data_IF_526855031824
#
_entry.id   IF_526855031824
#
_cell.length_a   1.000
_cell.length_b   1.000
_cell.length_c   1.000
_cell.angle_alpha   90.00
_cell.angle_beta   90.00
_cell.angle_gamma   90.00
#
_symmetry.space_group_name_H-M   'P 1'
#
loop_
_entity.id
_entity.type
_entity.pdbx_description
1 polymer ?
#
# COMPACT_ATOMS: atom_id res chain seq x y z
N UNK A 1 39.51 36.22 5.03
CA UNK A 1 38.95 35.30 5.78
C UNK A 1 37.57 34.78 6.06
N UNK A 2 37.78 33.44 5.25
CA UNK A 2 36.00 32.83 5.24
C UNK A 2 36.25 32.12 6.43
N UNK A 3 35.69 31.80 7.49
CA UNK A 3 35.44 31.04 8.28
C UNK A 3 34.06 31.48 9.24
N UNK A 4 33.25 31.38 9.40
CA UNK A 4 32.21 30.81 10.22
C UNK A 4 30.73 30.59 9.96
N UNK A 5 30.74 29.45 9.07
CA UNK A 5 28.92 28.77 9.15
C UNK A 5 29.48 27.30 8.88
N UNK A 6 29.86 26.42 10.34
CA UNK A 6 29.60 25.70 10.96
C UNK A 6 28.86 25.51 11.82
N UNK A 7 27.12 25.95 11.27
CA UNK A 7 26.17 25.96 12.26
C UNK A 7 26.05 24.45 12.95
N UNK A 8 25.54 24.64 14.04
CA UNK A 8 25.66 23.34 14.95
C UNK A 8 24.39 22.38 14.18
N UNK A 9 25.31 21.26 13.83
CA UNK A 9 25.23 19.87 13.43
C UNK A 9 23.77 19.78 14.81
N UNK A 10 22.47 19.92 14.24
CA UNK A 10 21.83 19.35 15.04
C UNK A 10 21.84 18.39 14.92
N UNK A 11 21.72 17.52 15.47
CA UNK A 11 21.82 15.70 15.39
C UNK A 11 20.77 15.22 14.47
N UNK A 12 20.22 15.03 13.64
CA UNK A 12 19.07 14.63 13.40
C UNK A 12 18.75 12.88 13.57
N UNK A 13 17.68 12.83 14.62
CA UNK A 13 18.14 11.70 15.50
C UNK A 13 17.31 10.59 14.23
N UNK A 14 18.32 9.53 13.89
CA UNK A 14 18.09 8.35 13.31
C UNK A 14 16.72 7.81 13.38
N UNK A 15 15.82 7.41 12.77
CA UNK A 15 14.74 6.27 13.06
C UNK A 15 15.91 5.32 13.44
N UNK A 16 14.80 4.83 14.62
CA UNK A 16 15.45 3.89 15.26
C UNK A 16 15.15 2.72 14.21
N UNK A 17 16.49 1.65 14.20
CA UNK A 17 15.96 0.50 13.05
C UNK A 17 15.02 -1.02 13.66
N UNK A 18 14.99 -0.81 14.84
CA UNK A 18 14.10 -1.32 14.83
C UNK A 18 12.67 -1.60 14.92
N UNK A 19 11.81 -0.37 14.18
CA UNK A 19 10.69 -0.41 13.42
C UNK A 19 10.59 -0.71 12.00
N UNK A 20 11.79 -1.17 11.25
CA UNK A 20 11.62 -2.16 10.37
C UNK A 20 11.99 -3.54 10.45
N UNK A 21 11.24 -4.41 9.65
CA UNK A 21 11.41 -5.71 9.85
C UNK A 21 12.15 -6.50 9.09
N UNK A 22 12.77 -5.71 8.36
CA UNK A 22 14.28 -6.08 7.54
C UNK A 22 15.11 -4.96 7.02
N UNK A 23 15.79 -4.09 7.74
CA UNK A 23 16.44 -2.59 8.17
C UNK A 23 17.60 -2.60 6.82
N UNK A 24 18.10 -3.76 6.85
CA UNK A 24 19.34 -4.74 5.67
C UNK A 24 18.80 -4.88 4.42
N UNK A 25 17.42 -4.59 4.27
CA UNK A 25 17.21 -4.77 2.82
C UNK A 25 16.10 -3.34 2.54
N UNK A 26 14.93 -2.80 3.33
CA UNK A 26 14.78 -1.27 2.78
C UNK A 26 14.05 -0.78 4.23
N UNK A 27 14.66 0.25 4.59
CA UNK A 27 14.57 1.41 5.59
C UNK A 27 14.42 2.92 4.99
N UNK A 28 13.92 4.18 5.90
CA UNK A 28 13.99 5.25 5.99
C UNK A 28 14.20 5.78 6.58
N UNK A 29 14.47 7.33 5.96
CA UNK A 29 14.63 8.28 7.65
C UNK A 29 14.07 9.69 7.20
N UNK A 30 14.56 10.63 7.76
CA UNK A 30 13.81 12.12 7.14
C UNK A 30 14.50 12.54 6.17
N UNK A 31 15.62 12.12 5.20
CA UNK A 31 15.60 12.67 4.10
C UNK A 31 15.89 11.71 3.37
N UNK A 32 15.88 10.08 2.80
CA UNK A 32 16.07 9.44 1.88
C UNK A 32 14.85 8.04 2.83
N UNK A 33 15.12 7.50 1.45
CA UNK A 33 15.04 5.81 1.62
C UNK A 33 15.94 4.76 1.35
N UNK A 34 16.56 3.89 2.29
CA UNK A 34 17.75 3.28 1.61
C UNK A 34 16.78 1.63 1.00
N UNK A 35 18.01 1.38 0.16
CA UNK A 35 17.40 -0.42 0.17
C UNK A 35 18.70 -0.55 -0.29
N UNK A 36 18.51 -1.89 0.63
CA UNK A 36 20.53 -2.50 0.33
C UNK A 36 21.31 -1.42 0.89
N UNK A 37 21.05 -0.70 1.85
CA UNK A 37 22.03 0.41 2.21
C UNK A 37 22.85 1.34 1.67
N UNK A 38 22.11 1.43 0.49
CA UNK A 38 22.41 2.73 -0.80
C UNK A 38 21.15 4.11 -0.36
N UNK A 39 21.19 4.54 -1.23
CA UNK A 39 20.35 5.93 -0.55
C UNK A 39 19.83 5.66 -2.33
N UNK A 40 18.39 5.76 -1.88
CA UNK A 40 17.72 5.92 -3.28
C UNK A 40 16.67 6.90 -3.51
N UNK A 41 16.58 7.63 -4.43
CA UNK A 41 15.36 8.25 -5.16
C UNK A 41 14.56 7.58 -5.65
N UNK A 42 13.09 7.42 -5.18
CA UNK A 42 12.06 6.87 -6.44
C UNK A 42 11.80 7.81 -6.92
N UNK A 43 11.97 7.62 -8.14
CA UNK A 43 11.01 8.38 -9.61
C UNK A 43 10.11 7.21 -9.80
N UNK A 44 8.81 7.48 -8.94
CA UNK A 44 7.83 6.72 -9.59
C UNK A 44 6.74 7.55 -10.90
N UNK A 45 6.17 6.37 -11.87
CA UNK A 45 5.25 6.31 -12.29
C UNK A 45 3.88 5.46 -11.89
N UNK A 46 2.40 6.56 -11.28
CA UNK A 46 1.26 5.47 -11.72
C UNK A 46 1.32 4.75 -13.25
N UNK A 47 1.30 3.77 -12.60
CA UNK A 47 0.67 2.73 -13.79
C UNK A 47 -0.11 1.25 -14.07
N UNK A 48 -1.48 1.96 -13.73
CA UNK A 48 -2.46 0.78 -13.09
C UNK A 48 -2.79 -0.05 -13.98
N UNK A 49 -2.51 -1.19 -14.10
CA UNK A 49 -3.02 -2.32 -15.09
C UNK A 49 -4.11 -2.65 -14.86
N UNK A 50 -5.47 -2.69 -14.44
CA UNK A 50 -6.96 -2.44 -14.26
C UNK A 50 -7.31 -1.65 -15.43
N UNK A 51 -6.29 -0.38 -16.19
CA UNK A 51 -6.72 0.61 -16.71
C UNK A 51 -6.04 0.49 -18.57
N UNK A 52 -5.03 -0.33 -18.73
CA UNK A 52 -4.46 -0.65 -19.64
C UNK A 52 -4.28 -2.26 -20.17
N UNK A 53 -4.81 -2.50 -21.43
CA UNK A 53 -4.78 -3.94 -21.56
C UNK A 53 -3.51 -4.63 -21.42
N UNK A 54 -3.77 -5.70 -20.81
CA UNK A 54 -2.63 -6.24 -20.89
C UNK A 54 -1.31 -6.97 -21.55
N UNK A 55 -1.58 -6.98 -23.08
CA UNK A 55 -1.06 -6.84 -24.47
C UNK A 55 -0.01 -5.80 -24.41
N UNK A 56 -0.46 -4.66 -23.63
CA UNK A 56 0.54 -3.30 -24.08
C UNK A 56 0.95 -2.66 -22.91
N UNK A 57 1.14 -3.82 -21.67
CA UNK A 57 1.94 -3.41 -20.43
C UNK A 57 3.65 -3.21 -21.12
N UNK A 58 4.12 -4.79 -21.89
CA UNK A 58 5.32 -4.52 -22.22
C UNK A 58 5.89 -2.93 -22.59
N UNK A 59 5.24 -2.41 -23.77
CA UNK A 59 5.59 -1.31 -24.31
C UNK A 59 5.59 -0.48 -22.82
N UNK A 60 4.58 -0.02 -22.09
CA UNK A 60 4.20 0.73 -20.71
C UNK A 60 5.65 0.49 -19.89
N UNK A 61 6.01 -0.77 -19.85
CA UNK A 61 7.20 -0.40 -18.77
C UNK A 61 8.52 -0.41 -19.45
N UNK A 62 8.36 -0.85 -20.61
CA UNK A 62 9.70 -0.08 -21.68
C UNK A 62 10.02 1.37 -21.59
N UNK A 63 9.06 2.01 -21.81
CA UNK A 63 8.82 3.47 -22.10
C UNK A 63 8.84 4.14 -20.87
N UNK A 64 8.67 3.33 -18.88
CA UNK A 64 9.02 3.95 -18.15
C UNK A 64 10.61 3.76 -18.01
N UNK A 65 11.22 2.45 -18.15
CA UNK A 65 12.48 2.47 -18.03
C UNK A 65 13.62 3.29 -18.83
N UNK A 66 12.68 3.88 -19.94
CA UNK A 66 13.36 4.74 -21.32
C UNK A 66 13.16 6.19 -20.65
N UNK A 67 12.25 6.25 -19.69
CA UNK A 67 11.83 7.85 -19.48
C UNK A 67 12.45 7.73 -18.12
N UNK A 68 13.72 7.25 -17.82
CA UNK A 68 14.15 6.81 -16.25
C UNK A 68 13.49 6.44 -15.29
N UNK A 69 12.41 6.00 -14.97
CA UNK A 69 11.80 5.79 -14.01
C UNK A 69 12.48 4.17 -13.37
N UNK A 70 12.64 4.58 -11.96
CA UNK A 70 12.91 2.92 -11.51
C UNK A 70 12.02 2.35 -10.67
N UNK A 71 10.49 3.15 -10.14
CA UNK A 71 9.62 2.29 -9.58
C UNK A 71 8.65 2.61 -10.41
N UNK A 72 6.94 1.60 -9.75
CA UNK A 72 5.86 2.22 -10.41
C UNK A 72 4.91 1.85 -9.12
N UNK A 73 4.18 2.85 -8.81
CA UNK A 73 2.81 2.78 -8.31
C UNK A 73 1.66 2.32 -8.87
N UNK A 74 0.95 1.46 -8.22
CA UNK A 74 -1.06 0.60 -8.67
C UNK A 74 -1.76 0.64 -7.65
N UNK A 75 -2.50 1.11 -7.63
CA UNK A 75 -3.73 0.71 -6.67
C UNK A 75 -4.03 -0.89 -7.39
N UNK A 76 -5.19 -1.06 -6.42
CA UNK A 76 -5.59 -2.71 -6.25
C UNK A 76 -6.61 -2.77 -6.21
N UNK A 77 -7.89 -2.40 -7.04
CA UNK A 77 -9.10 -2.33 -6.81
C UNK A 77 -9.94 -3.57 -6.41
N UNK A 78 -10.43 -3.45 -5.10
CA UNK A 78 -11.32 -4.67 -5.03
C UNK A 78 -12.74 -5.23 -6.03
N UNK A 79 -13.14 -4.27 -6.36
CA UNK A 79 -14.16 -4.69 -7.68
C UNK A 79 -13.68 -4.87 -8.95
N UNK A 80 -12.37 -4.34 -9.06
CA UNK A 80 -11.88 -5.27 -10.47
C UNK A 80 -11.52 -6.97 -9.71
N UNK A 81 -11.13 -7.56 -8.88
CA UNK A 81 -11.06 -8.21 -8.49
C UNK A 81 -12.13 -9.23 -8.08
N UNK A 82 -12.98 -8.27 -7.24
CA UNK A 82 -14.29 -9.87 -6.89
C UNK A 82 -15.61 -9.06 -7.49
N UNK A 83 -15.99 -8.82 -8.36
CA UNK A 83 -17.31 -8.42 -8.84
C UNK A 83 -18.48 -9.68 -8.37
N UNK A 84 -18.22 -10.58 -7.93
CA UNK A 84 -19.41 -11.03 -7.48
C UNK A 84 -19.40 -11.15 -6.15
N UNK A 85 -20.40 -11.38 -5.52
CA UNK A 85 -20.94 -11.11 -3.72
C UNK A 85 -20.39 -12.64 -3.30
N UNK A 86 -19.61 -12.82 -2.58
CA UNK A 86 -18.98 -14.20 -1.97
C UNK A 86 -19.79 -14.77 -1.10
N UNK A 87 -20.34 -16.04 -0.64
CA UNK A 87 -21.37 -16.51 0.60
C UNK A 87 -20.32 -16.30 1.94
N UNK A 88 -19.07 -15.76 1.94
CA UNK A 88 -19.11 -15.68 3.49
C UNK A 88 -17.13 -15.15 3.23
N UNK A 89 -16.71 -14.13 4.14
CA UNK A 89 -15.47 -13.45 4.30
C UNK A 89 -14.06 -14.77 4.08
N UNK A 90 -14.58 -16.41 3.96
CA UNK A 90 -13.97 -17.23 4.09
C UNK A 90 -14.29 -17.85 2.58
N UNK A 91 -14.87 -17.11 1.86
CA UNK A 91 -14.94 -18.11 0.76
C UNK A 91 -14.61 -16.77 -0.58
N UNK A 92 -13.34 -17.53 -1.48
CA UNK A 92 -12.66 -16.94 -2.38
C UNK A 92 -12.82 -17.14 -3.72
N UNK A 93 -14.04 -17.95 -3.89
CA UNK A 93 -14.05 -18.21 -5.18
C UNK A 93 -14.70 -17.11 -5.99
N UNK A 94 -15.04 -15.99 -5.65
CA UNK A 94 -15.25 -15.09 -6.52
C UNK A 94 -14.17 -14.20 -6.83
N UNK A 95 -12.84 -13.82 -6.39
CA UNK A 95 -11.43 -13.19 -6.18
C UNK A 95 -10.72 -13.85 -7.42
N UNK A 96 -10.34 -12.86 -8.23
CA UNK A 96 -9.67 -13.11 -9.87
C UNK A 96 -8.14 -12.39 -9.04
N UNK A 97 -7.14 -12.70 -8.98
CA UNK A 97 -6.11 -12.25 -8.70
C UNK A 97 -4.99 -12.24 -9.78
N UNK A 98 -5.32 -13.00 -10.69
CA UNK A 98 -3.92 -13.52 -11.54
C UNK A 98 -3.41 -12.09 -12.54
N UNK A 99 -4.21 -11.38 -12.53
CA UNK A 99 -3.86 -9.61 -13.16
C UNK A 99 -2.58 -9.35 -12.59
N UNK A 100 -2.98 -9.01 -11.07
CA UNK A 100 -2.24 -8.65 -10.74
C UNK A 100 -0.58 -9.27 -10.43
N UNK A 101 -0.84 -10.51 -10.56
CA UNK A 101 0.35 -11.61 -10.25
C UNK A 101 1.17 -11.55 -11.55
N UNK A 102 0.71 -11.11 -12.62
CA UNK A 102 0.93 -10.76 -14.07
C UNK A 102 1.77 -9.59 -14.01
N UNK A 103 0.82 -8.49 -13.54
CA UNK A 103 1.37 -7.20 -13.11
C UNK A 103 3.10 -7.28 -12.19
N UNK A 104 2.98 -7.16 -11.32
CA UNK A 104 3.74 -7.49 -10.69
C UNK A 104 5.45 -8.42 -10.86
N UNK A 105 4.90 -9.61 -11.47
CA UNK A 105 6.19 -10.12 -12.30
C UNK A 105 6.50 -9.43 -13.19
N UNK A 106 6.07 -9.01 -14.25
CA UNK A 106 6.63 -7.62 -15.25
C UNK A 106 7.18 -6.71 -14.86
N UNK A 107 6.48 -6.28 -14.39
CA UNK A 107 7.66 -5.04 -13.15
C UNK A 107 9.07 -5.26 -12.80
N UNK A 108 8.83 -6.71 -12.42
CA UNK A 108 10.15 -7.07 -11.43
C UNK A 108 11.06 -7.48 -12.54
N UNK A 109 10.53 -8.28 -14.31
CA UNK A 109 11.51 -8.44 -15.25
C UNK A 109 11.61 -6.99 -15.83
N UNK A 110 11.32 -6.02 -15.78
CA UNK A 110 12.02 -4.36 -16.18
C UNK A 110 12.39 -4.11 -15.00
N UNK A 111 12.76 -4.25 -14.25
CA UNK A 111 14.06 -4.20 -12.96
C UNK A 111 13.20 -2.68 -12.36
N UNK A 112 12.16 -2.85 -12.29
CA UNK A 112 11.41 -1.62 -11.28
C UNK A 112 10.76 -2.15 -9.90
N UNK A 113 11.08 -1.24 -9.06
CA UNK A 113 10.31 -1.22 -7.66
C UNK A 113 9.08 -1.00 -7.73
N UNK A 114 8.43 -1.45 -7.01
CA UNK A 114 6.41 -1.17 -6.78
C UNK A 114 6.22 -1.00 -5.76
N UNK A 115 5.18 -0.31 -5.54
CA UNK A 115 4.49 0.70 -4.57
C UNK A 115 2.98 -0.17 -4.38
N UNK A 116 2.66 -0.74 -3.98
CA UNK A 116 1.34 -1.33 -4.29
C UNK A 116 -0.09 -0.64 -3.24
N UNK A 117 -0.92 -0.05 -3.25
CA UNK A 117 -2.02 0.67 -3.02
C UNK A 117 -3.30 -0.14 -3.02
N UNK A 118 -3.57 -1.13 -1.96
CA UNK A 118 -4.81 -2.14 -2.44
C UNK A 118 -5.87 -1.45 -1.39
N UNK A 119 -6.09 -0.19 -0.55
CA UNK A 119 -6.69 -0.09 -0.18
C UNK A 119 -7.17 -0.14 1.07
N UNK A 120 -8.22 -0.29 1.81
CA UNK A 120 -9.50 -0.97 0.73
C UNK A 120 -10.64 0.15 -0.12
N UNK A 121 -10.40 1.64 0.29
CA UNK A 121 -10.78 2.22 -0.15
C UNK A 121 -9.54 3.10 -1.25
N UNK A 122 -9.56 3.65 -2.65
CA UNK A 122 -8.42 3.81 -3.54
C UNK A 122 -8.55 5.45 -4.10
N UNK A 123 -10.20 5.94 -3.69
CA UNK A 123 -10.55 6.56 -4.47
C UNK A 123 -9.87 6.53 -6.22
N UNK A 124 -8.81 7.14 -6.53
CA UNK A 124 -8.55 6.63 -7.96
C UNK A 124 -9.24 7.35 -9.11
N UNK A 125 -10.32 7.94 -9.01
CA UNK A 125 -11.38 8.25 -9.58
C UNK A 125 -12.09 6.89 -10.81
N UNK A 126 -12.40 6.06 -9.44
CA UNK A 126 -12.58 4.60 -9.70
C UNK A 126 -14.31 4.57 -9.25
N UNK A 127 -15.42 3.56 -9.79
CA UNK A 127 -16.10 3.25 -9.33
C UNK A 127 -16.40 2.78 -8.01
N UNK A 128 -16.89 3.42 -7.00
CA UNK A 128 -16.98 2.77 -5.77
C UNK A 128 -15.68 3.21 -4.69
N UNK A 129 -14.90 3.81 -5.24
CA UNK A 129 -13.43 4.06 -4.63
C UNK A 129 -12.79 2.85 -4.78
N UNK A 130 -13.24 1.78 -5.47
CA UNK A 130 -12.61 0.54 -5.59
C UNK A 130 -13.60 -0.82 -4.62
N UNK A 131 -14.53 0.05 -3.73
CA UNK A 131 -15.07 -0.82 -3.25
C UNK A 131 -15.88 -1.90 -3.92
N UNK A 132 -16.28 -3.13 -3.65
CA UNK A 132 -17.34 -4.19 -4.56
C UNK A 132 -18.91 -3.69 -4.27
N UNK A 133 -19.58 -3.33 -5.08
CA UNK A 133 -20.87 -2.57 -5.50
C UNK A 133 -21.94 -3.62 -4.04
N UNK A 134 -21.26 -5.00 -4.15
CA UNK A 134 -22.15 -5.89 -3.38
C UNK A 134 -21.81 -5.73 -1.72
N UNK A 135 -20.52 -5.06 -1.49
CA UNK A 135 -20.43 -4.73 -0.38
C UNK A 135 -21.52 -3.91 0.48
N UNK A 136 -21.82 -3.13 0.10
CA UNK A 136 -23.08 -2.77 0.70
C UNK A 136 -24.70 -3.19 1.06
N UNK A 137 -24.69 -4.51 0.05
CA UNK A 137 -25.59 -5.78 0.94
C UNK A 137 -25.19 -6.17 2.43
N UNK A 138 -23.80 -6.01 3.17
CA UNK A 138 -23.50 -6.57 4.20
C UNK A 138 -23.74 -5.46 5.41
N UNK A 139 -24.03 -3.82 4.98
CA UNK A 139 -24.10 -3.05 6.26
C UNK A 139 -25.01 -3.58 6.83
N UNK A 140 -24.75 -3.25 8.10
CA UNK A 140 -25.63 -3.44 9.36
C UNK A 140 -26.95 -2.25 8.67
N UNK A 141 -28.30 -2.46 9.46
CA UNK A 141 -29.73 -2.10 8.94
C UNK A 141 -29.29 -0.56 9.35
N UNK A 142 -28.81 -0.49 10.85
CA UNK A 142 -28.96 0.48 11.49
C UNK A 142 -27.79 1.60 11.18
N UNK A 143 -26.88 1.84 10.13
CA UNK A 143 -25.65 2.27 9.81
C UNK A 143 -25.79 2.89 8.23
N UNK A 144 -25.77 4.08 8.38
CA UNK A 144 -25.17 4.63 6.73
C UNK A 144 -24.21 4.07 6.39
N UNK A 145 -24.41 4.21 5.19
CA UNK A 145 -22.93 4.51 4.33
C UNK A 145 -21.56 5.06 4.67
N UNK A 146 -21.82 6.29 4.62
CA UNK A 146 -20.93 7.13 4.77
C UNK A 146 -20.30 6.65 6.58
N UNK A 147 -20.71 5.98 7.43
CA UNK A 147 -20.28 5.69 8.74
C UNK A 147 -20.35 4.22 8.98
N UNK A 148 -20.34 3.13 7.98
CA UNK A 148 -19.84 2.05 8.13
C UNK A 148 -18.45 1.70 7.34
N UNK A 149 -18.64 2.32 5.91
CA UNK A 149 -17.49 2.15 5.32
C UNK A 149 -16.29 2.90 5.92
N UNK A 150 -14.96 1.91 5.61
CA UNK A 150 -13.46 2.88 6.39
C UNK A 150 -13.64 2.93 7.82
N UNK A 151 -14.67 2.21 8.52
CA UNK A 151 -14.30 2.66 9.97
C UNK A 151 -14.03 1.00 10.45
N UNK A 152 -13.83 1.18 11.42
CA UNK A 152 -13.51 -0.26 12.45
C UNK A 152 -14.78 -0.78 13.08
N UNK A 153 -15.56 -0.89 12.59
CA UNK A 153 -17.17 -1.43 12.66
C UNK A 153 -16.52 -3.02 12.97
N UNK A 154 -16.70 -4.33 13.35
CA UNK A 154 -16.56 -5.90 13.56
C UNK A 154 -16.62 -6.18 12.12
N UNK A 155 -18.10 -5.46 11.76
CA UNK A 155 -18.36 -6.92 10.43
C UNK A 155 -17.49 -6.68 8.92
N UNK A 156 -17.48 -4.74 9.12
CA UNK A 156 -16.18 -4.39 7.77
C UNK A 156 -15.05 -4.76 8.13
N UNK A 157 -14.78 -4.57 9.57
CA UNK A 157 -13.21 -5.33 9.50
C UNK A 157 -13.24 -7.28 9.20
N UNK A 158 -14.16 -7.51 9.41
CA UNK A 158 -13.91 -8.85 8.70
C UNK A 158 -14.33 -9.03 7.41
N UNK A 159 -14.75 -8.27 6.45
CA UNK A 159 -14.16 -8.23 5.08
C UNK A 159 -13.54 -7.13 4.36
N UNK A 160 -12.61 -6.41 5.24
CA UNK A 160 -11.47 -6.23 4.98
C UNK A 160 -10.20 -7.09 5.17
N UNK A 161 -10.61 -7.74 6.27
CA UNK A 161 -9.38 -9.21 6.63
C UNK A 161 -9.86 -10.09 5.03
N UNK A 162 -10.59 -10.29 4.50
CA UNK A 162 -10.85 -11.22 3.90
C UNK A 162 -10.49 -10.43 2.19
N UNK A 163 -10.31 -9.13 2.01
CA UNK A 163 -10.10 -8.51 0.71
C UNK A 163 -8.19 -8.86 1.17
N UNK A 164 -7.46 -8.41 2.47
CA UNK A 164 -6.14 -8.18 2.70
C UNK A 164 -5.77 -9.94 2.57
N UNK A 165 -6.23 -10.65 2.61
CA UNK A 165 -5.73 -12.04 3.18
C UNK A 165 -5.33 -12.85 1.68
N UNK A 166 -5.91 -12.10 1.02
CA UNK A 166 -5.87 -12.39 -0.48
C UNK A 166 -4.95 -11.47 -1.47
N UNK A 167 -5.22 -10.59 -1.23
CA UNK A 167 -3.82 -9.31 -1.59
C UNK A 167 -2.47 -9.96 -0.99
N UNK A 168 -2.49 -10.12 0.01
CA UNK A 168 -1.33 -9.80 0.69
C UNK A 168 -0.84 -11.65 0.23
N UNK A 169 -1.42 -12.00 0.06
CA UNK A 169 -0.74 -13.82 -0.21
C UNK A 169 -0.26 -13.70 -1.81
N UNK A 170 -0.87 -12.13 -2.64
CA UNK A 170 -0.89 -12.61 -4.03
C UNK A 170 0.93 -11.46 -3.63
N UNK A 171 0.43 -10.39 -2.92
CA UNK A 171 2.34 -9.29 -3.12
C UNK A 171 2.75 -10.13 -2.06
N UNK A 172 2.58 -10.93 -1.17
CA UNK A 172 3.72 -12.03 -0.13
C UNK A 172 5.32 -11.91 -1.11
N UNK A 173 5.05 -12.95 -2.34
CA UNK A 173 6.25 -13.32 -2.55
C UNK A 173 7.07 -12.55 -3.74
N UNK A 174 6.42 -11.12 -3.78
CA UNK A 174 6.85 -9.88 -4.53
C UNK A 174 7.51 -9.50 -4.18
N UNK A 175 7.92 -9.00 -2.61
CA UNK A 175 8.16 -8.49 -1.71
C UNK A 175 9.66 -7.88 -1.88
N UNK A 176 10.19 -7.02 -2.03
CA UNK A 176 11.81 -7.15 -2.19
C UNK A 176 12.45 -7.97 -1.19
N UNK A 177 12.09 -7.77 0.39
CA UNK A 177 12.34 -8.51 1.36
C UNK A 177 12.81 -10.01 0.66
N UNK A 178 12.15 -10.60 -0.09
CA UNK A 178 11.56 -11.63 -0.85
C UNK A 178 12.81 -12.10 -1.57
N UNK A 179 13.38 -11.45 -2.02
CA UNK A 179 14.00 -11.39 -3.30
C UNK A 179 15.59 -11.56 -3.30
N UNK A 180 16.28 -11.92 -3.96
CA UNK A 180 17.58 -11.89 -3.54
C UNK A 180 18.27 -10.66 -4.36
N UNK A 181 19.23 -10.36 -2.89
CA UNK A 181 20.01 -8.78 -3.35
C UNK A 181 20.33 -8.49 -4.78
N UNK A 182 20.07 -7.01 -4.81
CA UNK A 182 20.18 -6.57 -6.74
C UNK A 182 18.99 -6.51 -7.30
N UNK A 183 18.16 -7.31 -7.03
CA UNK A 183 16.71 -7.68 -7.30
C UNK A 183 15.62 -6.58 -7.12
N UNK A 184 14.87 -6.04 -7.64
CA UNK A 184 13.55 -5.61 -7.25
C UNK A 184 12.40 -5.94 -7.19
N UNK A 185 11.47 -5.67 -6.62
CA UNK A 185 10.05 -6.07 -6.14
C UNK A 185 9.14 -4.93 -5.10
N UNK A 186 7.89 -5.39 -4.54
CA UNK A 186 7.32 -4.66 -3.90
C UNK A 186 8.07 -3.90 -3.04
N UNK A 187 8.08 -2.76 -2.69
CA UNK A 187 9.04 -1.93 -1.29
C UNK A 187 8.35 -1.04 -0.50
N UNK A 188 7.05 -0.86 -1.07
CA UNK A 188 6.02 0.02 -0.29
C UNK A 188 4.82 -0.88 -0.27
N UNK A 189 3.62 -1.52 1.21
CA UNK A 189 2.48 -1.54 1.06
C UNK A 189 1.47 -0.29 1.28
N UNK A 190 0.51 -0.18 0.49
CA UNK A 190 -0.01 1.39 1.33
C UNK A 190 -1.50 0.86 1.74
N UNK A 191 -2.06 0.92 3.26
CA UNK A 191 -3.40 0.86 3.63
C UNK A 191 -3.79 2.14 3.44
N UNK A 192 -5.27 2.36 3.17
CA UNK A 192 -6.07 3.08 2.77
C UNK A 192 -5.65 4.19 2.02
N UNK A 193 -6.68 5.05 1.77
CA UNK A 193 -6.61 6.42 0.94
C UNK A 193 -7.01 8.10 1.48
N UNK A 194 -6.60 8.76 1.63
CA UNK A 194 -6.66 10.11 1.66
C UNK A 194 -7.83 9.60 3.18
N UNK A 195 -7.46 9.50 4.01
CA UNK A 195 -8.45 9.01 4.96
C UNK A 195 -8.87 10.13 6.12
N UNK A 196 -7.59 11.36 5.88
CA UNK A 196 -7.95 12.09 6.35
C UNK A 196 -9.51 12.97 6.00
N UNK A 197 -10.38 12.78 5.26
CA UNK A 197 -11.50 13.31 4.53
C UNK A 197 -12.67 12.67 5.33
N UNK A 198 -12.41 11.45 5.95
CA UNK A 198 -13.58 11.45 6.98
C UNK A 198 -13.78 12.02 8.09
N UNK A 199 -14.43 13.12 8.12
CA UNK A 199 -14.33 14.56 9.11
C UNK A 199 -15.59 13.83 10.62
N UNK A 200 -16.46 12.81 10.22
CA UNK A 200 -17.39 12.25 11.26
C UNK A 200 -16.60 11.11 12.24
N UNK A 201 -15.14 10.72 11.91
CA UNK A 201 -15.01 9.86 12.35
C UNK A 201 -14.23 9.98 13.79
N UNK A 202 -14.41 9.72 14.66
CA UNK A 202 -13.64 10.31 15.91
C UNK A 202 -11.76 9.80 15.63
N UNK A 203 -11.46 10.93 16.00
CA UNK A 203 -9.60 10.94 15.75
C UNK A 203 -8.65 9.20 16.51
N UNK A 204 -9.35 9.38 17.58
CA UNK A 204 -8.82 8.07 18.28
C UNK A 204 -9.63 6.59 17.43
N UNK A 205 -10.63 6.76 16.86
CA UNK A 205 -11.06 5.48 16.27
C UNK A 205 -10.59 5.47 14.88
N UNK A 206 -10.51 6.58 13.91
CA UNK A 206 -9.00 6.18 13.25
C UNK A 206 -7.92 5.60 13.39
N UNK A 207 -7.38 6.49 14.52
CA UNK A 207 -6.10 5.20 14.62
C UNK A 207 -6.14 4.09 14.93
N UNK A 208 -7.43 3.60 15.68
CA UNK A 208 -7.48 2.24 16.22
C UNK A 208 -7.94 1.68 14.50
N UNK A 209 -8.65 1.96 13.78
CA UNK A 209 -9.10 1.83 12.41
C UNK A 209 -7.30 1.44 11.87
N UNK A 210 -6.89 2.43 11.17
CA UNK A 210 -5.27 1.99 10.72
C UNK A 210 -4.04 0.75 11.16
N UNK A 211 -4.33 0.88 12.72
CA UNK A 211 -3.51 0.10 13.67
C UNK A 211 -4.09 -1.61 13.11
N UNK A 212 -5.19 -1.60 13.41
CA UNK A 212 -5.89 -2.82 12.83
C UNK A 212 -6.17 -3.36 11.35
N UNK A 213 -5.52 -2.27 10.35
CA UNK A 213 -5.36 -2.56 8.93
C UNK A 213 -3.87 -2.97 9.01
N UNK A 214 -3.44 -1.93 9.38
CA UNK A 214 -2.37 -2.84 9.44
C UNK A 214 -1.61 -3.98 10.10
N UNK A 215 -2.11 -4.41 11.46
CA UNK A 215 -2.07 -5.73 11.95
C UNK A 215 -2.88 -6.94 11.19
N UNK A 216 -3.69 -6.66 10.24
CA UNK A 216 -4.03 -7.28 9.57
C UNK A 216 -3.32 -7.76 8.23
N UNK A 217 -2.29 -6.57 7.48
CA UNK A 217 -1.39 -6.92 6.29
C UNK A 217 -0.05 -7.66 7.05
N UNK A 218 0.09 -7.27 8.22
CA UNK A 218 1.41 -8.22 9.14
C UNK A 218 0.78 -10.32 8.88
N UNK A 219 -0.29 -9.46 9.78
CA UNK A 219 -0.81 -11.18 10.03
C UNK A 219 -0.52 -12.04 8.74
N UNK A 220 -0.48 -11.11 7.47
CA UNK A 220 -0.22 -12.10 5.66
C UNK A 220 0.57 -11.62 5.58
N UNK A 221 2.00 -11.86 5.46
CA UNK A 221 2.93 -12.04 5.92
C UNK A 221 3.36 -10.27 4.81
N UNK A 222 3.31 -9.45 5.26
CA UNK A 222 3.82 -8.06 4.32
C UNK A 222 4.86 -7.90 5.41
N UNK A 223 6.17 -8.01 4.73
CA UNK A 223 6.97 -7.18 5.93
C UNK A 223 7.71 -6.35 5.16
N UNK A 224 7.55 -5.20 4.07
CA UNK A 224 7.93 -4.27 3.75
C UNK A 224 7.66 -3.05 4.51
N UNK A 225 7.67 -1.82 4.65
CA UNK A 225 7.63 -0.49 5.01
C UNK A 225 5.88 -0.57 4.50
N UNK A 226 4.96 -0.33 5.64
CA UNK A 226 3.70 -0.38 5.74
C UNK A 226 3.49 1.37 5.70
N UNK A 227 2.59 2.47 4.42
CA UNK A 227 2.58 3.62 4.15
C UNK A 227 0.99 3.61 4.42
N UNK A 228 0.47 5.27 4.27
CA UNK A 228 -0.76 5.60 4.27
C UNK A 228 -0.54 7.24 3.25
N UNK A 229 -1.73 7.26 2.66
CA UNK A 229 -1.71 8.96 2.38
C UNK A 229 -2.51 9.77 3.00
N UNK A 230 -2.23 11.12 3.34
CA UNK A 230 -3.11 12.42 3.72
C UNK A 230 -3.91 11.84 4.68
N UNK A 231 -3.10 11.38 5.60
CA UNK A 231 -3.27 11.24 7.44
C UNK A 231 -2.91 11.43 7.86
N UNK A 232 -3.17 12.54 8.59
CA UNK A 232 -2.66 13.17 9.96
C UNK A 232 -2.19 12.25 11.34
N UNK A 233 -3.03 11.10 11.45
CA UNK A 233 -3.26 9.99 12.42
C UNK A 233 -2.13 9.10 12.03
N UNK A 234 -1.67 9.53 10.72
CA UNK A 234 -0.53 7.56 10.52
C UNK A 234 0.31 7.92 11.39
N UNK A 235 1.21 9.31 11.88
CA UNK A 235 2.23 10.15 12.89
C UNK A 235 2.50 9.24 13.81
N UNK A 236 1.39 8.21 14.37
CA UNK A 236 1.58 7.17 15.49
C UNK A 236 0.78 6.73 15.35
N UNK A 237 0.69 5.77 14.60
CA UNK A 237 -0.43 4.55 14.20
C UNK A 237 0.62 3.12 14.56
N UNK A 238 1.97 3.13 14.14
CA UNK A 238 2.55 2.60 14.54
C UNK A 238 3.98 2.95 13.90
N UNK A 239 5.23 2.63 15.15
CA UNK A 239 6.26 3.28 14.76
C UNK A 239 6.73 2.32 13.52
N UNK A 240 7.13 2.94 12.19
CA UNK A 240 7.52 2.33 10.61
C UNK A 240 6.64 2.75 10.28
N UNK A 241 5.47 3.44 10.22
CA UNK A 241 4.66 3.80 9.32
C UNK A 241 4.74 5.36 8.49
N UNK A 242 5.02 5.23 7.76
CA UNK A 242 5.03 6.43 7.00
C UNK A 242 3.82 7.53 6.49
N UNK A 243 3.69 8.24 6.54
CA UNK A 243 2.44 8.90 5.94
C UNK A 243 3.16 9.82 4.37
N UNK A 244 2.79 8.77 3.37
CA UNK A 244 3.35 9.25 1.89
C UNK A 244 2.29 10.63 1.38
N UNK A 245 2.35 11.28 0.83
CA UNK A 245 2.01 12.56 0.40
C UNK A 245 1.54 12.33 -1.10
#
# INVERSE_FOLDING_TARGET
TADSFIGNGTQISSIDDSVFIHPDRIRYDRQCIQIEGKDIFLFSAAFHYFRVPQPLWPDRFRKLKEGGFNCVETYIPWNWHERKMPRSPQDESCLDMRELDDFLKMAEDFGLYVIVRPGPYICAEWSGGGFPQWIMQKKPAKTTFDTWLQSNDPEFMRWNEHWYRVVCRVVAPHQLTRKSKGHTGVIFFQVENEFNRIKWFPKEAKKDYLIQLTQIVRKYEIDVPVITCWTDEARNVEEGVLNGV
#
